data_IF_706599123216
#
_entry.id   IF_706599123216
#
_cell.length_a   1.000
_cell.length_b   1.000
_cell.length_c   1.000
_cell.angle_alpha   90.00
_cell.angle_beta   90.00
_cell.angle_gamma   90.00
#
_symmetry.space_group_name_H-M   'P 1'
#
loop_
_entity.id
_entity.type
_entity.pdbx_description
1 polymer ?
#
# COMPACT_ATOMS: atom_id res chain seq x y z
N UNK A 1 52.02 -24.03 -32.00
CA UNK A 1 50.70 -23.19 -32.77
C UNK A 1 50.52 -21.55 -32.71
N UNK A 2 51.68 -21.28 -33.96
CA UNK A 2 51.55 -19.95 -34.32
C UNK A 2 50.22 -19.39 -34.59
N UNK A 3 49.84 -18.81 -33.23
CA UNK A 3 48.67 -17.81 -33.10
C UNK A 3 48.81 -16.13 -34.14
N UNK A 4 48.25 -15.95 -35.17
CA UNK A 4 48.53 -15.07 -36.21
C UNK A 4 48.01 -13.79 -35.52
N UNK A 5 48.59 -12.84 -36.04
CA UNK A 5 48.24 -11.72 -35.65
C UNK A 5 47.07 -10.97 -35.31
N UNK A 6 46.66 -11.70 -36.86
CA UNK A 6 45.02 -11.16 -37.42
C UNK A 6 43.78 -11.92 -36.43
N UNK A 7 44.10 -13.20 -35.89
CA UNK A 7 43.08 -13.80 -34.68
C UNK A 7 42.89 -13.15 -33.23
N UNK A 8 44.59 -12.89 -32.88
CA UNK A 8 44.45 -11.71 -31.75
C UNK A 8 43.87 -10.20 -31.74
N UNK A 9 44.22 -9.89 -32.70
CA UNK A 9 43.01 -8.56 -33.18
C UNK A 9 41.59 -9.26 -33.33
N UNK A 10 41.22 -10.21 -33.56
CA UNK A 10 39.45 -10.26 -33.99
C UNK A 10 38.91 -11.10 -32.98
N UNK A 11 40.24 -11.51 -31.63
CA UNK A 11 39.47 -11.65 -30.21
C UNK A 11 39.09 -10.45 -29.56
N UNK A 12 40.29 -9.46 -30.14
CA UNK A 12 39.97 -8.18 -28.95
C UNK A 12 38.95 -7.44 -29.47
N UNK A 13 38.87 -7.19 -30.63
CA UNK A 13 37.54 -6.51 -31.38
C UNK A 13 36.07 -6.96 -30.48
N UNK A 14 36.30 -8.29 -30.71
CA UNK A 14 35.05 -9.27 -30.24
C UNK A 14 34.69 -9.07 -28.56
N UNK A 15 35.71 -8.95 -27.94
CA UNK A 15 35.25 -9.15 -26.22
C UNK A 15 35.65 -7.23 -26.27
N UNK A 16 36.05 -6.30 -27.08
CA UNK A 16 35.48 -5.07 -26.69
C UNK A 16 34.20 -4.16 -27.32
N UNK A 17 33.75 -5.21 -27.88
CA UNK A 17 32.09 -4.96 -28.35
C UNK A 17 31.39 -5.72 -26.95
N UNK A 18 31.75 -6.76 -26.52
CA UNK A 18 31.21 -7.42 -25.60
C UNK A 18 30.87 -6.86 -24.41
N UNK A 19 32.10 -5.94 -23.78
CA UNK A 19 32.46 -5.04 -22.87
C UNK A 19 31.58 -3.87 -23.36
N UNK A 20 31.12 -3.17 -24.09
CA UNK A 20 30.51 -2.42 -25.02
C UNK A 20 29.11 -2.62 -24.61
N UNK A 21 28.53 -3.82 -25.25
CA UNK A 21 27.13 -3.98 -24.86
C UNK A 21 27.04 -4.05 -23.38
N UNK A 22 27.49 -4.94 -22.67
CA UNK A 22 27.14 -4.97 -21.29
C UNK A 22 27.60 -3.53 -20.85
N UNK A 23 28.31 -2.77 -21.13
CA UNK A 23 28.21 -1.76 -20.84
C UNK A 23 26.39 -0.59 -20.68
N UNK A 24 26.42 -1.11 -22.51
CA UNK A 24 24.86 -0.18 -22.93
C UNK A 24 23.67 -1.07 -22.26
N UNK A 25 23.97 -2.21 -22.28
CA UNK A 25 23.05 -2.91 -22.09
C UNK A 25 22.12 -2.57 -20.68
N UNK A 26 23.16 -1.86 -19.65
CA UNK A 26 22.65 -1.72 -18.56
C UNK A 26 22.46 -0.16 -18.58
N UNK A 27 22.43 0.29 -19.46
CA UNK A 27 22.10 2.13 -20.17
C UNK A 27 20.41 1.84 -20.87
N UNK A 28 19.82 1.04 -21.14
CA UNK A 28 18.61 1.38 -21.76
C UNK A 28 17.97 0.94 -20.35
N UNK A 29 17.84 1.70 -19.67
CA UNK A 29 16.97 1.75 -18.60
C UNK A 29 16.35 2.98 -19.01
N UNK A 30 15.56 3.04 -19.45
CA UNK A 30 14.30 4.00 -19.87
C UNK A 30 14.43 5.19 -19.13
N UNK A 31 14.51 6.91 -19.68
CA UNK A 31 14.32 7.54 -19.34
C UNK A 31 13.51 8.03 -17.87
N UNK A 32 13.79 7.58 -16.70
CA UNK A 32 12.98 7.74 -15.56
C UNK A 32 13.47 9.26 -14.96
N UNK A 33 13.04 10.26 -15.88
CA UNK A 33 12.33 11.52 -14.51
C UNK A 33 12.86 10.86 -13.43
N UNK A 34 12.87 11.18 -12.47
CA UNK A 34 12.93 11.05 -10.81
C UNK A 34 11.03 10.82 -10.48
N UNK A 35 11.00 9.18 -10.89
CA UNK A 35 9.58 8.68 -10.56
C UNK A 35 9.68 7.64 -9.60
N UNK A 36 8.33 7.70 -9.12
CA UNK A 36 7.91 6.71 -7.96
C UNK A 36 8.22 5.63 -8.33
N UNK A 37 8.97 4.64 -7.67
CA UNK A 37 9.27 3.16 -7.45
C UNK A 37 8.10 2.23 -6.98
N UNK A 38 7.16 2.17 -8.33
CA UNK A 38 5.84 1.55 -8.08
C UNK A 38 6.24 -0.01 -7.51
N UNK A 39 7.11 -0.64 -7.89
CA UNK A 39 7.39 -1.92 -7.91
C UNK A 39 8.00 -2.13 -6.59
N UNK A 40 8.73 -1.04 -5.73
CA UNK A 40 8.75 -1.14 -4.64
C UNK A 40 7.37 -0.65 -3.51
N UNK A 41 6.59 0.12 -3.83
CA UNK A 41 5.33 0.54 -3.70
C UNK A 41 4.09 -1.24 -3.59
N UNK A 42 4.31 -1.31 -4.28
CA UNK A 42 3.22 -2.74 -4.95
C UNK A 42 3.94 -3.38 -3.79
N UNK A 43 5.07 -4.15 -3.36
CA UNK A 43 5.65 -4.76 -2.79
C UNK A 43 5.33 -4.51 -1.20
N UNK A 44 5.86 -3.32 -0.75
CA UNK A 44 5.36 -2.75 0.62
C UNK A 44 3.80 -3.20 1.07
N UNK A 45 2.94 -2.51 -0.08
CA UNK A 45 1.39 -2.54 0.42
C UNK A 45 0.81 -4.18 0.29
N UNK A 46 1.42 -5.01 -0.63
CA UNK A 46 1.01 -6.28 -0.74
C UNK A 46 1.45 -7.01 0.87
N UNK A 47 2.68 -7.22 0.96
CA UNK A 47 3.10 -7.66 2.60
C UNK A 47 2.38 -6.70 3.67
N UNK A 48 2.03 -5.55 3.55
CA UNK A 48 0.82 -4.77 4.81
C UNK A 48 -0.42 -5.50 4.11
N UNK A 49 -0.94 -5.69 3.04
CA UNK A 49 -2.23 -6.49 3.05
C UNK A 49 -2.00 -7.94 3.15
N UNK A 50 -0.99 -8.71 3.44
CA UNK A 50 -0.95 -9.97 3.54
C UNK A 50 -0.76 -9.82 5.42
N UNK A 51 -0.17 -9.10 5.79
CA UNK A 51 -0.05 -8.94 7.38
C UNK A 51 -1.55 -8.89 7.87
N UNK A 52 -1.73 -7.90 7.49
CA UNK A 52 -3.64 -7.33 7.90
C UNK A 52 -4.45 -8.71 7.86
N UNK A 53 -4.63 -9.55 6.82
CA UNK A 53 -4.88 -10.74 6.59
C UNK A 53 -4.76 -11.79 7.62
N UNK A 54 -3.29 -12.07 7.78
CA UNK A 54 -2.92 -13.01 9.06
C UNK A 54 -3.06 -12.11 10.38
N UNK A 55 -2.97 -11.19 11.44
CA UNK A 55 -3.46 -10.51 11.88
C UNK A 55 -5.33 -10.88 11.97
N UNK A 56 -6.39 -10.40 11.70
CA UNK A 56 -7.18 -10.89 11.64
C UNK A 56 -8.09 -12.28 11.76
N UNK A 57 -7.29 -13.08 11.05
CA UNK A 57 -7.40 -14.66 11.39
C UNK A 57 -6.84 -15.06 12.93
N UNK A 58 -5.82 -14.70 13.43
CA UNK A 58 -5.38 -14.52 14.60
C UNK A 58 -6.12 -14.21 15.60
N UNK A 59 -6.89 -13.18 15.38
CA UNK A 59 -7.80 -12.08 16.42
C UNK A 59 -9.12 -12.94 16.45
N UNK A 60 -9.23 -13.13 14.75
CA UNK A 60 -10.61 -13.97 15.27
C UNK A 60 -10.66 -15.15 15.51
N UNK A 61 -9.74 -15.51 15.65
CA UNK A 61 -9.41 -16.98 16.58
C UNK A 61 -9.36 -16.91 17.89
N UNK A 62 -9.24 -15.86 18.44
CA UNK A 62 -9.02 -15.03 20.17
C UNK A 62 -10.27 -15.07 20.55
N UNK A 63 -11.22 -14.07 19.35
CA UNK A 63 -12.39 -13.68 19.63
C UNK A 63 -14.00 -14.32 19.29
N UNK A 64 -13.46 -15.80 18.89
CA UNK A 64 -14.59 -16.70 18.19
C UNK A 64 -15.30 -17.39 19.27
N UNK A 65 -14.67 -17.45 20.96
CA UNK A 65 -15.42 -18.17 21.71
C UNK A 65 -16.11 -17.28 22.46
N UNK A 66 -16.66 -16.23 22.42
CA UNK A 66 -17.87 -15.53 23.40
C UNK A 66 -17.53 -13.89 23.21
N UNK A 67 -18.35 -12.60 23.17
CA UNK A 67 -18.49 -11.42 23.80
C UNK A 67 -17.28 -11.14 24.48
N UNK A 68 -17.00 -11.47 25.28
CA UNK A 68 -16.40 -11.53 26.49
C UNK A 68 -14.93 -11.63 25.96
N UNK A 69 -14.53 -11.79 25.28
CA UNK A 69 -12.99 -12.35 24.54
C UNK A 69 -12.94 -11.08 23.84
N UNK A 70 -13.69 -10.80 23.05
CA UNK A 70 -13.50 -9.45 22.17
C UNK A 70 -14.02 -8.35 22.95
N UNK A 71 -13.97 -7.74 23.71
CA UNK A 71 -14.17 -6.72 24.99
C UNK A 71 -12.89 -6.78 25.41
N UNK A 72 -12.23 -7.86 26.12
CA UNK A 72 -10.97 -8.22 26.21
C UNK A 72 -9.89 -7.47 25.49
N UNK A 73 -10.04 -7.92 24.47
CA UNK A 73 -8.50 -7.90 23.66
C UNK A 73 -8.50 -6.26 22.71
N UNK A 74 -9.83 -5.67 22.93
CA UNK A 74 -10.23 -4.14 21.93
C UNK A 74 -9.43 -3.38 23.19
N UNK A 75 -9.71 -3.73 24.63
CA UNK A 75 -9.53 -2.94 25.91
C UNK A 75 -8.19 -2.75 26.17
N UNK A 76 -6.92 -3.86 25.81
CA UNK A 76 -5.73 -4.17 26.18
C UNK A 76 -4.74 -3.77 24.93
N UNK A 77 -5.16 -4.03 23.74
CA UNK A 77 -4.30 -4.13 22.53
C UNK A 77 -4.03 -2.91 21.72
N UNK A 78 -4.79 -1.98 22.10
CA UNK A 78 -5.50 -0.76 21.27
C UNK A 78 -4.53 0.24 20.73
N UNK A 79 -4.13 1.17 21.73
CA UNK A 79 -4.00 2.32 21.14
C UNK A 79 -2.27 2.12 20.58
N UNK A 80 -1.62 1.28 20.75
CA UNK A 80 0.17 1.29 20.49
C UNK A 80 0.23 1.35 19.10
N UNK A 81 -0.37 -0.35 18.93
CA UNK A 81 -0.63 -0.89 17.52
C UNK A 81 -0.31 0.75 16.20
N UNK A 82 -1.84 1.07 16.58
CA UNK A 82 -2.19 2.71 15.58
C UNK A 82 -0.67 3.53 15.57
N UNK A 83 0.11 3.73 16.95
CA UNK A 83 0.49 4.62 16.85
C UNK A 83 2.36 4.25 16.02
N UNK A 84 2.27 3.00 16.15
CA UNK A 84 3.24 2.44 15.73
C UNK A 84 3.36 1.65 14.50
N UNK A 85 2.13 1.35 13.77
CA UNK A 85 2.02 0.91 12.54
C UNK A 85 1.38 1.79 11.66
N UNK A 86 0.42 2.46 12.01
CA UNK A 86 -0.63 3.03 11.37
C UNK A 86 -2.22 1.97 11.32
N UNK A 87 -1.95 0.78 11.61
CA UNK A 87 -2.88 0.19 11.59
C UNK A 87 -3.88 0.04 12.73
N UNK A 88 -5.62 -0.13 12.69
CA UNK A 88 -6.43 -0.07 13.42
C UNK A 88 -7.45 -1.32 13.24
N UNK A 89 -8.07 -1.95 14.08
CA UNK A 89 -9.18 -3.32 14.15
C UNK A 89 -10.09 -2.46 14.57
N UNK A 90 -11.37 -2.88 13.86
CA UNK A 90 -12.74 -2.64 14.10
C UNK A 90 -13.66 -3.75 14.50
N UNK A 91 -14.19 -3.90 15.53
CA UNK A 91 -15.13 -5.52 15.22
C UNK A 91 -16.65 -4.53 15.25
N UNK A 92 -17.50 -5.22 14.43
CA UNK A 92 -18.92 -5.38 14.48
C UNK A 92 -19.68 -6.42 14.50
N UNK A 93 -21.13 -6.05 15.35
CA UNK A 93 -21.74 -7.41 15.56
C UNK A 93 -22.91 -6.90 15.24
N UNK A 94 -24.17 -7.50 14.23
CA UNK A 94 -24.80 -7.10 13.96
C UNK A 94 -24.82 -5.63 13.10
N UNK A 95 -23.54 -5.56 12.18
CA UNK A 95 -23.49 -4.42 11.48
C UNK A 95 -23.56 -3.31 12.11
N UNK A 96 -23.45 -3.52 13.02
CA UNK A 96 -22.87 -2.26 14.02
C UNK A 96 -21.28 -2.30 14.91
N UNK A 97 -20.55 -0.83 14.62
CA UNK A 97 -19.40 -1.05 15.39
C UNK A 97 -19.62 -1.22 16.87
N UNK A 98 -19.12 -1.86 17.10
CA UNK A 98 -18.49 -2.32 18.80
C UNK A 98 -17.39 -1.55 19.54
N UNK A 99 -16.15 -2.67 19.01
CA UNK A 99 -15.01 -2.24 19.39
C UNK A 99 -13.67 -1.72 18.40
N UNK A 100 -13.10 -1.09 18.91
CA UNK A 100 -12.40 -0.53 18.08
C UNK A 100 -10.98 0.22 18.57
N UNK A 101 -10.11 -0.12 17.66
CA UNK A 101 -8.40 -0.05 18.33
C UNK A 101 -8.31 1.76 18.25
N UNK A 102 -8.89 2.41 17.78
CA UNK A 102 -8.36 3.58 17.81
C UNK A 102 -9.30 4.50 17.03
N UNK A 103 -9.37 6.10 17.27
CA UNK A 103 -10.37 6.79 16.96
C UNK A 103 -10.28 7.54 16.30
N UNK A 104 -9.06 7.39 15.19
CA UNK A 104 -8.17 8.30 14.32
C UNK A 104 -8.20 7.62 13.15
N UNK A 105 -9.06 6.68 12.66
CA UNK A 105 -9.94 6.17 11.71
C UNK A 105 -11.99 6.71 11.47
N UNK A 106 -11.74 7.35 10.28
CA UNK A 106 -13.63 7.41 11.00
C UNK A 106 -14.44 6.70 10.10
N UNK A 107 -14.74 5.15 10.67
CA UNK A 107 -15.18 3.82 10.29
C UNK A 107 -16.70 3.79 10.38
N UNK A 108 -17.65 4.10 9.56
CA UNK A 108 -18.85 4.17 9.50
C UNK A 108 -19.42 3.78 10.89
N UNK A 109 -20.26 3.82 11.68
CA UNK A 109 -20.95 3.52 12.84
C UNK A 109 -21.78 1.93 13.06
N UNK A 110 -22.17 2.07 11.52
CA UNK A 110 -22.83 1.15 10.55
C UNK A 110 -23.16 0.97 9.54
N UNK A 111 -22.20 -0.19 9.11
CA UNK A 111 -21.96 -0.59 7.78
C UNK A 111 -21.93 -2.23 7.58
N UNK A 112 -22.21 -3.01 6.58
CA UNK A 112 -22.08 -4.34 6.26
C UNK A 112 -20.64 -4.48 5.76
N UNK A 113 -20.03 -6.04 5.97
CA UNK A 113 -18.82 -6.35 5.38
C UNK A 113 -18.28 -5.72 3.61
N UNK A 114 -19.31 -5.99 3.26
CA UNK A 114 -19.48 -5.61 1.42
C UNK A 114 -18.60 -3.79 1.18
N UNK A 115 -18.66 -3.17 2.25
CA UNK A 115 -18.04 -2.02 2.33
C UNK A 115 -16.49 -2.29 2.16
N UNK A 116 -16.03 -3.42 2.56
CA UNK A 116 -14.65 -3.55 2.48
C UNK A 116 -13.92 -4.63 1.65
N UNK A 117 -15.20 -4.68 0.78
CA UNK A 117 -14.43 -5.33 -0.18
C UNK A 117 -13.77 -5.39 -1.36
N UNK A 118 -13.34 -3.30 -1.49
CA UNK A 118 -12.63 -3.16 -2.01
C UNK A 118 -11.17 -3.06 -0.84
N UNK A 119 -9.96 -3.42 -1.10
CA UNK A 119 -9.02 -3.39 -0.81
C UNK A 119 -8.69 -1.91 -0.64
N UNK A 120 -9.09 -1.03 -1.32
CA UNK A 120 -8.75 0.60 -0.97
C UNK A 120 -9.87 1.50 -1.13
N UNK A 121 -10.06 2.44 0.22
CA UNK A 121 -10.77 2.73 0.39
C UNK A 121 -10.84 4.31 0.79
N UNK A 122 -11.53 5.67 0.55
CA UNK A 122 -11.33 6.86 0.81
C UNK A 122 -12.51 7.14 2.10
N UNK A 123 -11.98 7.63 3.36
CA UNK A 123 -12.67 8.31 4.28
C UNK A 123 -12.41 9.54 4.20
N UNK A 124 -13.27 9.99 4.95
CA UNK A 124 -13.20 12.01 5.16
C UNK A 124 -11.63 12.45 5.14
N UNK A 125 -10.75 11.67 5.84
CA UNK A 125 -9.47 11.95 6.44
C UNK A 125 -8.38 11.19 6.25
N UNK A 126 -8.51 10.62 4.65
CA UNK A 126 -7.42 9.74 4.16
C UNK A 126 -7.56 8.63 3.30
N UNK A 127 -6.69 7.86 2.93
CA UNK A 127 -7.00 6.11 2.02
C UNK A 127 -6.14 5.75 3.29
N UNK A 128 -7.15 4.27 2.95
CA UNK A 128 -6.90 3.23 3.58
C UNK A 128 -6.41 2.04 3.13
N UNK A 129 -5.63 1.17 3.30
CA UNK A 129 -5.58 -0.42 2.63
C UNK A 129 -6.68 -0.86 3.84
N UNK A 130 -7.60 -1.97 3.67
CA UNK A 130 -8.00 -2.74 3.87
C UNK A 130 -8.44 -4.00 4.32
N UNK A 131 -8.43 -5.14 4.41
CA UNK A 131 -8.99 -6.12 4.72
C UNK A 131 -10.21 -6.57 5.88
N UNK A 132 -11.30 -7.70 5.52
CA UNK A 132 -12.02 -8.29 6.83
C UNK A 132 -11.93 -9.94 6.77
N UNK A 133 -12.16 -10.42 7.75
CA UNK A 133 -12.84 -11.56 8.04
C UNK A 133 -14.77 -11.28 8.49
N UNK A 134 -15.10 -12.12 8.42
CA UNK A 134 -16.73 -12.42 8.65
C UNK A 134 -17.14 -13.64 9.12
N UNK A 135 -17.95 -13.49 9.69
CA UNK A 135 -19.13 -14.69 10.45
C UNK A 135 -20.15 -14.42 10.10
N UNK A 136 -21.48 -14.99 11.05
CA UNK A 136 -22.98 -15.38 10.77
C UNK A 136 -23.40 -13.84 11.18
N UNK A 137 -22.92 -13.27 12.30
CA UNK A 137 -23.51 -12.04 12.79
C UNK A 137 -22.68 -11.14 12.99
N UNK A 138 -21.37 -11.34 12.99
CA UNK A 138 -20.21 -10.11 12.80
C UNK A 138 -19.09 -9.93 11.86
N UNK A 139 -18.69 -9.13 11.73
CA UNK A 139 -17.43 -8.61 11.01
C UNK A 139 -16.41 -8.10 11.93
N UNK A 140 -14.89 -8.46 11.35
CA UNK A 140 -13.69 -7.63 12.15
C UNK A 140 -12.82 -7.26 11.03
N UNK A 141 -12.75 -5.82 11.05
CA UNK A 141 -12.20 -5.25 9.71
C UNK A 141 -10.60 -4.80 10.11
N UNK A 142 -9.67 -4.69 9.82
CA UNK A 142 -8.44 -4.30 10.09
C UNK A 142 -8.23 -3.27 8.64
N UNK A 143 -7.69 -1.76 9.30
CA UNK A 143 -7.21 -0.78 8.21
C UNK A 143 -6.01 -0.74 8.33
N UNK A 144 -5.26 0.04 7.63
CA UNK A 144 -4.16 0.59 7.53
C UNK A 144 -3.48 2.27 6.53
N UNK A 145 -3.61 3.00 7.59
CA UNK A 145 -3.79 4.28 7.14
C UNK A 145 -2.74 4.18 6.18
N UNK A 146 -2.75 4.46 4.78
CA UNK A 146 -2.01 4.86 3.52
C UNK A 146 -1.54 6.69 3.38
N UNK A 147 -2.88 6.93 3.32
CA UNK A 147 -2.50 8.47 3.30
C UNK A 147 -3.39 9.20 4.81
N UNK A 148 -2.82 10.36 4.68
CA UNK A 148 -3.69 11.18 5.66
C UNK A 148 -4.00 12.41 4.67
N UNK A 149 -5.33 12.68 4.53
CA UNK A 149 -5.67 13.70 3.32
C UNK A 149 -6.91 14.40 3.84
N UNK A 150 -6.69 15.78 4.41
CA UNK A 150 -7.48 16.89 4.94
C UNK A 150 -7.60 17.53 3.44
N UNK A 151 -9.03 18.10 3.53
CA UNK A 151 -9.46 19.63 2.69
C UNK A 151 -8.92 20.96 3.14
N UNK A 152 -8.53 20.71 4.81
CA UNK A 152 -7.38 21.92 4.43
C UNK A 152 -6.37 21.18 5.20
N UNK A 153 -5.17 21.84 5.39
CA UNK A 153 -3.66 21.88 5.76
C UNK A 153 -3.40 22.61 6.95
N UNK A 154 -3.01 22.88 7.93
CA UNK A 154 -2.15 23.66 9.00
C UNK A 154 -0.85 23.00 9.80
N UNK A 155 -0.99 23.59 11.22
CA UNK A 155 1.07 23.01 11.42
C UNK A 155 0.45 21.77 11.95
N UNK A 156 -0.95 21.43 12.56
CA UNK A 156 -1.16 20.41 13.11
C UNK A 156 -1.52 18.86 12.26
N UNK A 157 -2.45 19.51 11.22
CA UNK A 157 -2.86 19.07 10.09
C UNK A 157 -2.37 18.78 8.76
N UNK A 158 -1.74 17.25 8.71
CA UNK A 158 -0.91 17.74 7.44
C UNK A 158 -0.95 16.24 6.27
N UNK A 159 -1.14 16.16 5.34
CA UNK A 159 -1.25 15.96 4.06
C UNK A 159 -0.52 14.89 3.63
N UNK A 160 0.34 13.74 4.09
CA UNK A 160 1.04 12.91 4.52
C UNK A 160 0.51 11.07 3.35
N UNK A 161 1.77 11.03 3.50
CA UNK A 161 1.75 9.17 2.49
C UNK A 161 2.12 8.96 4.29
N UNK A 162 2.22 7.34 4.25
CA UNK A 162 2.67 6.46 5.15
C UNK A 162 4.49 6.67 4.87
N UNK A 163 5.43 7.14 6.01
CA UNK A 163 6.29 7.18 5.47
C UNK A 163 7.83 6.88 5.02
N UNK A 164 6.80 5.14 4.93
CA UNK A 164 7.95 4.30 4.30
C UNK A 164 7.77 4.03 2.58
N UNK A 165 6.97 5.29 2.07
CA UNK A 165 6.89 4.67 0.78
C UNK A 165 7.73 6.42 -0.37
N UNK A 166 8.55 7.01 0.71
CA UNK A 166 8.70 8.01 -0.34
C UNK A 166 7.53 9.27 -1.32
N UNK A 167 6.85 9.09 -1.11
CA UNK A 167 5.60 9.31 -2.31
C UNK A 167 4.83 10.99 -1.89
N UNK A 168 5.50 11.79 -3.02
CA UNK A 168 4.85 13.05 -2.67
C UNK A 168 3.66 13.58 -1.81
N UNK A 169 3.46 14.18 -0.77
CA UNK A 169 2.05 14.40 -0.19
C UNK A 169 1.06 14.64 -0.86
N UNK A 170 1.25 15.44 -2.17
CA UNK A 170 0.69 16.44 -3.09
C UNK A 170 -0.22 15.13 -4.29
N UNK A 171 1.06 14.09 -3.86
CA UNK A 171 -0.02 12.63 -5.10
C UNK A 171 -1.39 12.56 -4.62
N UNK A 172 -2.12 12.74 -5.62
CA UNK A 172 -2.95 12.05 -5.37
C UNK A 172 -4.10 10.50 -5.53
N UNK A 173 -4.87 9.96 -5.14
CA UNK A 173 -5.39 8.50 -5.19
C UNK A 173 -6.82 8.77 -6.27
N UNK A 174 -6.64 7.67 -7.01
CA UNK A 174 -7.85 7.77 -7.67
C UNK A 174 -8.23 5.63 -7.46
N UNK A 175 -9.37 5.16 -7.52
CA UNK A 175 -9.84 4.32 -7.83
C UNK A 175 -9.68 4.12 -9.13
N UNK A 176 -10.10 4.93 -10.02
CA UNK A 176 -10.88 4.78 -11.93
C UNK A 176 -9.03 5.10 -12.44
N UNK A 177 -8.97 5.01 -13.30
CA UNK A 177 -7.42 5.11 -14.02
C UNK A 177 -7.68 6.79 -14.77
N UNK A 178 -6.96 7.08 -14.40
CA UNK A 178 -6.52 8.41 -14.82
C UNK A 178 -5.74 8.70 -15.86
N UNK A 179 -5.27 9.73 -16.83
CA UNK A 179 -4.71 9.79 -17.78
C UNK A 179 -2.89 10.65 -17.32
N UNK A 180 -1.54 9.93 -17.08
CA UNK A 180 -0.70 10.42 -16.88
C UNK A 180 -0.67 10.45 -14.90
N UNK A 181 -1.20 9.43 -14.96
CA UNK A 181 -1.18 8.35 -13.53
C UNK A 181 -0.47 6.97 -13.40
N UNK A 182 0.50 6.31 -12.16
CA UNK A 182 0.85 5.37 -12.33
C UNK A 182 -0.16 4.30 -11.65
N UNK A 183 -0.08 3.13 -11.75
CA UNK A 183 -1.05 1.65 -11.80
C UNK A 183 -0.70 1.38 -10.08
N UNK A 184 -1.17 1.24 -9.65
CA UNK A 184 -0.80 0.36 -8.14
C UNK A 184 -1.66 -0.61 -8.05
N UNK A 185 -1.17 -1.97 -7.86
CA UNK A 185 -2.28 -3.36 -7.99
C UNK A 185 -1.40 -4.35 -6.66
N UNK A 186 -2.56 -4.22 -5.43
CA UNK A 186 -2.54 -5.25 -4.33
C UNK A 186 -2.77 -6.78 -4.52
N UNK A 187 -3.18 -7.47 -5.86
CA UNK A 187 -3.16 -8.55 -6.17
C UNK A 187 -2.06 -8.54 -7.85
N UNK A 188 -1.77 -9.88 -8.03
CA UNK A 188 -1.64 -9.88 -9.33
C UNK A 188 -3.20 -9.87 -10.13
N UNK A 189 -3.02 -9.50 -11.61
CA UNK A 189 -4.16 -10.63 -12.30
C UNK A 189 -5.34 -9.85 -11.53
N UNK A 190 -5.56 -9.05 -10.73
CA UNK A 190 -6.74 -8.40 -10.27
C UNK A 190 -6.82 -6.82 -10.32
N UNK A 191 -7.68 -6.83 -11.27
CA UNK A 191 -7.78 -5.18 -11.36
C UNK A 191 -8.69 -3.96 -10.63
N UNK A 192 -9.34 -5.05 -9.58
CA UNK A 192 -10.83 -4.79 -8.61
C UNK A 192 -9.47 -4.50 -7.29
N UNK A 193 -8.62 -4.54 -7.49
CA UNK A 193 -7.56 -4.69 -6.65
C UNK A 193 -6.61 -3.17 -6.67
N UNK A 194 -6.73 -3.02 -7.81
CA UNK A 194 -5.54 -1.70 -8.22
C UNK A 194 -6.33 -0.28 -7.86
N UNK A 195 -5.48 0.54 -7.58
CA UNK A 195 -5.09 2.29 -7.90
C UNK A 195 -4.96 2.90 -8.43
N UNK A 196 -5.10 4.02 -8.99
CA UNK A 196 -3.93 5.06 -9.31
C UNK A 196 -3.39 6.42 -8.38
N UNK A 197 -1.98 5.93 -8.42
CA UNK A 197 -1.44 7.36 -8.25
C UNK A 197 -1.12 8.81 -9.61
N UNK A 198 -1.58 9.64 -8.95
CA UNK A 198 -1.42 10.99 -9.42
C UNK A 198 -0.43 11.82 -8.87
N UNK A 199 0.63 12.04 -10.10
CA UNK A 199 1.93 12.64 -9.19
C UNK A 199 1.31 14.14 -9.45
N UNK A 200 1.82 14.94 -8.87
CA UNK A 200 1.55 16.64 -8.41
C UNK A 200 1.81 16.93 -10.11
N UNK A 201 1.12 17.95 -11.10
CA UNK A 201 1.46 18.60 -11.74
C UNK A 201 2.33 19.37 -11.31
N UNK A 202 3.96 18.94 -12.36
CA UNK A 202 5.28 19.96 -12.69
C UNK A 202 4.95 21.60 -12.42
N UNK A 203 5.38 21.85 -11.54
CA UNK A 203 5.24 23.42 -11.57
C UNK A 203 5.93 23.95 -12.29
N UNK A 204 5.23 24.64 -13.66
CA UNK A 204 6.03 25.54 -14.43
C UNK A 204 7.08 26.52 -14.25
N UNK A 205 7.01 27.34 -12.84
CA UNK A 205 8.08 28.30 -12.33
C UNK A 205 8.62 27.56 -11.17
N UNK A 206 8.78 26.20 -11.05
CA UNK A 206 9.75 25.81 -9.61
C UNK A 206 11.16 25.93 -10.13
#
# INVERSE_FOLDING_TARGET
>A
MKINLKHIILVFTVLLISVIISLTGNFTKNDKSQGLDIEYIETELQQKYAYLEEQLKTISEEISTDTESAEKYFYTESSEIFKEQGIGYFYYYKNELKYWTTNNIPLPTSTTFNFFERPMINLNNGWYLCQFVSGEDWHLVGVFQFKKEYSYENDILKNTFYPDYNIDSKTTISLDSITKSDKVCLKDNDSESCFYLIPPEEDPYA
#
